data_IF_381850288188
#
_entry.id   IF_381850288188
#
_cell.length_a   1.000
_cell.length_b   1.000
_cell.length_c   1.000
_cell.angle_alpha   90.00
_cell.angle_beta   90.00
_cell.angle_gamma   90.00
#
_symmetry.space_group_name_H-M   'P 1'
#
loop_
_entity.id
_entity.type
_entity.pdbx_description
1 polymer ?
#
# COMPACT_ATOMS: atom_id res chain seq x y z
N UNK A 1 37.93 -3.17 23.37
CA UNK A 1 36.90 -2.62 22.47
C UNK A 1 36.44 -3.65 21.66
N UNK A 2 34.85 -3.89 21.98
CA UNK A 2 34.23 -4.35 20.71
C UNK A 2 34.12 -4.07 19.47
N UNK A 3 34.21 -5.23 18.55
CA UNK A 3 34.22 -4.73 17.30
C UNK A 3 32.85 -4.85 17.03
N UNK A 4 32.17 -3.90 16.88
CA UNK A 4 30.80 -3.36 16.15
C UNK A 4 30.54 -4.29 15.12
N UNK A 5 29.47 -5.34 15.26
CA UNK A 5 29.13 -5.74 14.29
C UNK A 5 28.92 -5.02 12.64
N UNK A 6 30.05 -5.30 11.58
CA UNK A 6 29.83 -4.77 10.41
C UNK A 6 28.41 -4.43 9.83
N UNK A 7 27.52 -4.76 10.09
CA UNK A 7 26.50 -4.97 9.33
C UNK A 7 25.04 -4.93 10.61
N UNK A 8 23.98 -3.36 10.76
CA UNK A 8 23.19 -3.96 11.58
C UNK A 8 23.21 -2.87 12.99
N UNK A 9 21.97 -2.91 13.75
CA UNK A 9 22.13 -2.32 15.02
C UNK A 9 21.38 -3.41 15.64
N UNK A 10 20.82 -3.99 16.98
CA UNK A 10 20.84 -4.87 17.39
C UNK A 10 19.07 -4.73 17.60
N UNK A 11 18.42 -4.16 16.68
CA UNK A 11 16.98 -3.15 16.90
C UNK A 11 16.83 -3.78 15.65
N UNK A 12 17.34 -3.50 14.16
CA UNK A 12 17.45 -3.84 13.06
C UNK A 12 17.44 -5.44 13.10
N UNK A 13 18.46 -5.92 13.36
CA UNK A 13 18.55 -7.60 13.60
C UNK A 13 17.44 -8.55 14.11
N UNK A 14 16.75 -7.79 15.27
CA UNK A 14 15.74 -8.60 15.97
C UNK A 14 14.24 -8.73 15.14
N UNK A 15 13.89 -7.36 14.15
CA UNK A 15 13.13 -7.22 13.47
C UNK A 15 12.90 -8.09 12.26
N UNK A 16 14.39 -8.27 11.88
CA UNK A 16 14.69 -9.17 10.48
C UNK A 16 14.48 -10.87 11.14
N UNK A 17 14.32 -10.99 12.41
CA UNK A 17 14.75 -12.31 13.17
C UNK A 17 13.06 -12.51 13.20
N UNK A 18 12.28 -11.22 13.51
CA UNK A 18 10.60 -11.50 13.62
C UNK A 18 10.00 -11.71 12.16
N UNK A 19 10.30 -11.27 11.06
CA UNK A 19 9.76 -10.94 9.98
C UNK A 19 10.41 -12.57 9.26
N UNK A 20 11.56 -13.11 9.61
CA UNK A 20 11.92 -13.93 8.86
C UNK A 20 12.08 -15.51 9.58
N UNK A 21 11.95 -15.58 11.02
CA UNK A 21 12.15 -16.60 11.81
C UNK A 21 11.53 -16.15 13.18
N UNK A 22 10.12 -15.94 13.01
CA UNK A 22 9.25 -15.68 14.33
C UNK A 22 9.36 -17.15 15.13
N UNK A 23 9.42 -16.80 16.68
CA UNK A 23 9.56 -17.67 17.65
C UNK A 23 8.48 -19.08 17.31
N UNK A 24 8.73 -19.93 16.77
CA UNK A 24 8.09 -21.23 16.47
C UNK A 24 7.30 -21.69 18.12
N UNK A 25 6.10 -22.02 17.65
CA UNK A 25 5.79 -23.20 18.93
C UNK A 25 6.37 -24.13 19.76
N UNK A 26 6.91 -24.30 20.78
CA UNK A 26 7.40 -25.40 21.24
C UNK A 26 7.10 -26.51 20.70
N UNK A 27 7.43 -27.45 20.46
CA UNK A 27 6.73 -28.98 20.19
C UNK A 27 6.46 -29.92 21.06
N UNK A 28 7.10 -29.27 22.76
CA UNK A 28 6.92 -30.06 23.79
C UNK A 28 6.65 -29.10 24.97
N UNK A 29 5.69 -29.07 25.72
CA UNK A 29 5.49 -27.82 26.73
C UNK A 29 4.09 -27.65 26.75
N UNK A 30 3.72 -26.50 27.53
CA UNK A 30 2.70 -25.75 27.78
C UNK A 30 2.85 -25.16 26.11
N UNK A 31 1.27 -25.19 25.31
CA UNK A 31 1.41 -24.28 24.68
C UNK A 31 1.12 -22.74 24.33
N UNK A 32 2.06 -22.28 23.90
CA UNK A 32 1.81 -20.22 23.77
C UNK A 32 0.95 -20.29 24.01
N UNK A 33 0.01 -19.15 24.53
CA UNK A 33 -1.56 -19.04 24.62
C UNK A 33 -1.42 -17.71 23.13
N UNK A 34 -0.10 -17.25 22.41
CA UNK A 34 -0.39 -16.72 21.18
C UNK A 34 0.63 -16.76 20.17
N UNK A 35 0.44 -16.34 19.11
CA UNK A 35 2.26 -16.27 18.43
C UNK A 35 2.09 -14.99 17.42
N UNK A 36 3.11 -14.85 17.39
CA UNK A 36 3.56 -13.36 16.72
C UNK A 36 2.80 -13.21 14.97
N UNK A 37 2.52 -14.03 14.37
CA UNK A 37 1.04 -14.27 13.43
C UNK A 37 -0.31 -13.95 14.11
N UNK A 38 -0.58 -14.55 15.29
CA UNK A 38 -1.91 -14.40 15.56
C UNK A 38 -1.66 -12.46 16.30
N UNK A 39 -1.07 -12.26 16.52
CA UNK A 39 -0.72 -10.84 17.00
C UNK A 39 -1.01 -9.88 15.76
N UNK A 40 -0.20 -10.00 14.53
CA UNK A 40 0.13 -9.32 13.93
C UNK A 40 -1.32 -9.63 12.97
N UNK A 41 -2.02 -10.29 13.00
CA UNK A 41 -3.42 -10.36 12.58
C UNK A 41 -4.69 -9.89 13.12
N UNK A 42 -4.41 -10.40 14.53
CA UNK A 42 -5.76 -9.36 15.12
C UNK A 42 -5.49 -7.80 15.11
N UNK A 43 -4.02 -7.00 15.23
CA UNK A 43 -3.51 -5.65 15.04
C UNK A 43 -3.69 -5.19 13.64
N UNK A 44 -3.34 -5.84 12.79
CA UNK A 44 -4.21 -5.36 11.54
C UNK A 44 -5.81 -5.49 11.40
N UNK A 45 -6.58 -6.57 12.09
CA UNK A 45 -8.47 -5.92 12.08
C UNK A 45 -8.53 -4.99 13.01
N UNK A 46 -7.71 -4.64 14.06
CA UNK A 46 -7.74 -3.25 14.93
C UNK A 46 -7.49 -2.07 14.09
N UNK A 47 -6.56 -2.01 12.67
CA UNK A 47 -6.11 -0.78 12.58
C UNK A 47 -6.94 -0.84 11.16
N UNK A 48 -7.65 -1.77 10.52
CA UNK A 48 -8.59 -1.11 9.81
C UNK A 48 -9.85 -1.30 9.95
N UNK A 49 -10.02 -1.06 11.31
CA UNK A 49 -11.47 -1.18 11.62
C UNK A 49 -11.40 0.25 12.48
N UNK A 50 -10.37 0.92 13.40
CA UNK A 50 -10.17 1.94 13.94
C UNK A 50 -9.11 2.94 13.42
N UNK A 51 -8.75 2.39 12.37
CA UNK A 51 -7.28 3.03 12.17
C UNK A 51 -5.81 2.88 12.73
N UNK A 52 -4.43 2.93 12.76
CA UNK A 52 -3.35 2.93 13.24
C UNK A 52 -3.16 3.82 14.41
N UNK A 53 -3.51 5.14 14.09
CA UNK A 53 -3.25 5.98 15.48
C UNK A 53 -3.81 5.26 16.73
N UNK A 54 -5.74 4.85 16.55
CA UNK A 54 -5.82 3.97 17.69
C UNK A 54 -5.60 2.76 18.05
N UNK A 55 -4.48 2.34 17.70
CA UNK A 55 -4.33 0.61 17.60
C UNK A 55 -3.04 0.97 19.14
N UNK A 56 -3.30 0.46 20.05
CA UNK A 56 -2.26 0.34 21.23
C UNK A 56 -1.86 -1.03 21.44
N UNK A 57 -0.52 -1.14 22.18
CA UNK A 57 -0.46 -2.39 22.87
C UNK A 57 -1.28 -2.85 23.50
N UNK A 58 -1.31 -2.19 24.43
CA UNK A 58 -2.39 -2.45 25.68
C UNK A 58 -4.09 -2.69 25.02
N UNK A 59 -4.82 -2.49 24.18
CA UNK A 59 -5.84 -2.56 23.69
C UNK A 59 -5.53 -3.83 22.92
N UNK A 60 -4.68 -4.44 21.95
CA UNK A 60 -3.85 -5.27 21.52
C UNK A 60 -3.60 -6.49 22.33
N UNK A 61 -3.36 -6.47 23.44
CA UNK A 61 -3.12 -7.44 24.12
C UNK A 61 -3.89 -7.94 25.16
N UNK A 62 -4.95 -7.26 25.07
CA UNK A 62 -6.47 -7.51 25.36
C UNK A 62 -7.19 -7.96 24.52
N UNK A 63 -7.05 -7.68 23.06
CA UNK A 63 -7.87 -8.53 22.17
C UNK A 63 -7.13 -9.72 21.57
N UNK A 64 -5.59 -10.51 21.98
CA UNK A 64 -5.42 -11.50 21.53
C UNK A 64 -5.22 -12.20 23.33
N UNK A 65 -5.70 -11.90 24.42
CA UNK A 65 -6.35 -12.72 25.36
C UNK A 65 -4.80 -12.58 25.96
N UNK A 66 -3.49 -11.72 25.91
CA UNK A 66 -2.37 -12.13 26.68
C UNK A 66 -1.87 -10.87 27.65
N UNK A 67 -1.56 -10.71 28.54
CA UNK A 67 -1.40 -9.88 29.44
C UNK A 67 0.29 -8.80 28.68
N UNK A 68 0.38 -7.52 29.36
CA UNK A 68 1.02 -6.49 28.24
C UNK A 68 2.61 -6.37 28.28
N UNK A 69 2.97 -7.12 29.56
CA UNK A 69 4.32 -7.53 29.37
C UNK A 69 4.51 -8.90 28.47
N UNK A 70 3.32 -9.83 28.65
CA UNK A 70 3.38 -10.79 27.33
C UNK A 70 3.46 -10.20 26.11
N UNK A 71 2.87 -9.54 25.70
CA UNK A 71 2.50 -9.01 24.58
C UNK A 71 4.40 -8.35 23.63
N UNK A 72 4.73 -7.21 24.84
CA UNK A 72 6.27 -6.96 24.56
C UNK A 72 7.33 -8.10 24.45
N UNK A 73 7.16 -9.37 24.95
CA UNK A 73 8.21 -10.32 24.83
C UNK A 73 8.07 -11.04 23.32
N UNK A 74 7.15 -10.78 22.70
CA UNK A 74 6.60 -11.22 21.31
C UNK A 74 6.92 -9.94 20.53
N UNK A 75 6.50 -8.64 20.50
CA UNK A 75 6.53 -7.34 19.83
C UNK A 75 7.28 -6.74 20.58
N UNK A 76 8.30 -5.70 20.98
CA UNK A 76 9.24 -5.09 21.19
C UNK A 76 8.26 -3.70 21.24
N UNK A 77 7.79 -3.23 20.43
CA UNK A 77 6.63 -1.98 20.34
C UNK A 77 5.95 -1.70 19.09
N UNK A 78 5.36 -0.49 18.98
CA UNK A 78 4.31 -0.52 17.43
C UNK A 78 4.93 0.33 16.46
N UNK A 79 6.80 0.56 16.37
CA UNK A 79 7.24 0.53 15.66
C UNK A 79 7.43 -0.92 14.91
N UNK A 80 7.74 -1.53 15.70
CA UNK A 80 8.04 -3.41 15.23
C UNK A 80 6.63 -4.23 14.68
N UNK A 81 5.85 -3.90 15.26
CA UNK A 81 4.55 -4.01 15.05
C UNK A 81 4.13 -3.79 13.85
N UNK A 82 4.05 -2.44 13.13
CA UNK A 82 3.81 -1.53 12.13
C UNK A 82 4.79 -2.49 10.56
N UNK A 83 6.04 -2.83 10.91
CA UNK A 83 6.78 -3.21 10.18
C UNK A 83 6.03 -4.83 9.99
N UNK A 84 5.65 -5.48 10.73
CA UNK A 84 5.06 -6.88 10.66
C UNK A 84 4.09 -6.55 10.46
N UNK A 85 2.74 -6.08 10.23
CA UNK A 85 1.86 -5.34 9.69
C UNK A 85 1.97 -5.09 7.83
N UNK A 86 3.09 -4.29 7.83
CA UNK A 86 2.91 -4.26 6.29
C UNK A 86 3.37 -5.58 5.86
N UNK A 87 4.49 -6.34 6.27
CA UNK A 87 4.95 -7.43 5.69
C UNK A 87 3.66 -8.04 5.31
N UNK A 88 2.99 -8.56 6.04
CA UNK A 88 1.61 -9.52 6.04
C UNK A 88 0.83 -8.76 5.41
N UNK A 89 0.71 -7.62 4.94
CA UNK A 89 -0.08 -6.95 4.20
C UNK A 89 0.25 -7.14 2.76
N UNK A 90 1.50 -7.17 2.51
CA UNK A 90 1.80 -7.17 1.22
C UNK A 90 2.18 -8.99 0.69
N UNK A 91 1.87 -9.51 1.79
CA UNK A 91 1.74 -11.63 1.61
C UNK A 91 0.78 -11.65 1.46
N UNK A 92 -0.62 -10.95 1.65
CA UNK A 92 -1.95 -11.39 1.33
C UNK A 92 -2.19 -10.96 -0.32
N UNK A 93 -1.65 -10.01 -1.14
CA UNK A 93 -1.37 -9.51 -2.18
C UNK A 93 -1.35 -10.81 -3.00
N UNK A 94 -2.33 -11.13 -4.00
CA UNK A 94 -2.04 -12.24 -4.64
C UNK A 94 -1.31 -11.87 -6.14
N UNK A 95 -0.02 -12.81 -6.44
CA UNK A 95 1.02 -12.70 -7.70
C UNK A 95 0.13 -12.91 -8.74
N UNK A 96 0.52 -12.44 -9.95
CA UNK A 96 0.25 -12.62 -11.26
C UNK A 96 0.72 -13.93 -11.77
N UNK A 97 -0.90 -14.71 -12.33
CA UNK A 97 0.13 -15.94 -13.23
C UNK A 97 1.21 -15.62 -13.70
N UNK A 98 2.47 -16.61 -13.94
CA UNK A 98 3.36 -16.71 -14.79
C UNK A 98 3.49 -16.64 -16.39
N UNK A 99 2.42 -17.27 -16.80
CA UNK A 99 1.45 -17.45 -17.93
C UNK A 99 1.34 -16.63 -18.71
N UNK A 100 0.70 -15.23 -18.05
CA UNK A 100 0.34 -13.66 -18.68
C UNK A 100 1.85 -13.09 -19.33
N UNK A 101 1.03 -12.50 -20.26
CA UNK A 101 2.52 -11.54 -20.63
C UNK A 101 2.55 -10.65 -19.76
N UNK A 102 3.99 -9.78 -20.02
CA UNK A 102 4.70 -8.58 -19.16
C UNK A 102 3.75 -7.50 -18.68
N UNK A 103 2.86 -7.22 -19.63
CA UNK A 103 1.83 -6.24 -19.27
C UNK A 103 0.93 -5.97 -18.71
N UNK A 104 -0.33 -7.49 -18.88
CA UNK A 104 -0.86 -8.03 -17.96
C UNK A 104 -0.85 -7.95 -16.52
N UNK A 105 0.44 -8.80 -16.05
CA UNK A 105 0.97 -9.08 -15.36
C UNK A 105 1.57 -7.73 -14.66
N UNK A 106 1.49 -6.77 -15.35
CA UNK A 106 2.09 -5.56 -14.51
C UNK A 106 0.99 -4.82 -13.95
N UNK A 107 0.05 -4.71 -15.04
CA UNK A 107 -1.69 -4.21 -15.01
C UNK A 107 -2.00 -4.67 -13.51
N UNK A 108 -2.13 -6.24 -13.07
CA UNK A 108 -2.57 -6.32 -12.12
C UNK A 108 -2.04 -6.50 -11.04
N UNK A 109 -0.30 -6.23 -10.82
CA UNK A 109 -0.06 -5.69 -9.71
C UNK A 109 -0.22 -4.50 -9.17
N UNK A 110 -0.28 -3.94 -10.39
CA UNK A 110 -1.38 -2.47 -10.04
C UNK A 110 -2.39 -1.80 -9.23
N UNK A 111 -3.24 -3.07 -10.01
CA UNK A 111 -5.37 -3.38 -9.54
C UNK A 111 -4.76 -4.05 -8.22
N UNK A 112 -4.07 -4.65 -7.69
CA UNK A 112 -3.59 -5.67 -6.52
C UNK A 112 -2.89 -4.73 -5.47
N UNK A 113 -2.44 -3.56 -6.13
CA UNK A 113 -1.47 -2.67 -4.90
C UNK A 113 -2.80 -1.83 -4.12
N UNK A 114 -3.44 -1.48 -5.49
CA UNK A 114 -4.41 -0.19 -4.76
C UNK A 114 -5.10 -0.77 -3.56
N UNK A 115 -5.97 -1.99 -4.23
CA UNK A 115 -6.74 -3.19 -3.09
C UNK A 115 -6.36 -3.60 -2.15
N UNK A 116 -4.99 -3.42 -2.10
CA UNK A 116 -4.14 -3.58 -0.65
C UNK A 116 -4.65 -2.28 0.08
N UNK A 117 -4.18 -1.23 -0.71
CA UNK A 117 -4.34 0.01 -0.06
C UNK A 117 -5.88 0.18 0.51
N UNK A 118 -6.54 -0.36 -0.05
CA UNK A 118 -7.76 0.32 0.07
C UNK A 118 -8.98 -0.73 1.44
N UNK A 119 -7.91 -1.76 1.34
CA UNK A 119 -8.52 -3.16 2.40
C UNK A 119 -7.89 -2.73 4.13
N UNK A 120 -6.60 -2.16 3.80
CA UNK A 120 -5.52 -1.53 4.72
C UNK A 120 -5.40 -0.35 4.88
N UNK A 121 -6.26 1.16 4.66
CA UNK A 121 -5.71 1.87 4.57
C UNK A 121 -4.86 2.56 5.46
N UNK A 122 -4.16 1.92 6.98
CA UNK A 122 -3.16 2.48 7.72
C UNK A 122 -2.06 2.26 6.82
N UNK A 123 -1.77 1.26 5.86
CA UNK A 123 -0.78 1.23 4.64
C UNK A 123 0.00 2.40 3.97
N UNK A 124 -0.90 3.62 4.19
CA UNK A 124 -0.47 4.95 3.35
C UNK A 124 0.00 5.60 4.71
N UNK A 125 0.62 5.21 5.60
CA UNK A 125 1.77 6.30 6.58
C UNK A 125 2.78 5.36 6.60
N UNK A 126 2.69 3.99 5.44
CA UNK A 126 4.09 3.55 5.17
C UNK A 126 5.12 4.26 4.61
N UNK A 127 6.34 4.03 4.67
CA UNK A 127 7.45 4.88 3.68
C UNK A 127 7.34 4.27 3.12
N UNK A 128 7.21 3.90 1.17
CA UNK A 128 7.66 3.41 -0.07
C UNK A 128 9.20 3.30 0.01
N UNK A 129 9.66 4.18 0.18
CA UNK A 129 11.34 3.83 0.67
C UNK A 129 11.83 3.77 1.48
N UNK A 130 11.35 2.86 2.66
CA UNK A 130 11.70 2.05 3.97
C UNK A 130 10.51 0.77 4.40
N UNK A 131 10.10 0.22 3.09
CA UNK A 131 9.64 -0.78 3.10
C UNK A 131 10.36 -1.85 4.13
N UNK A 132 9.70 -2.95 5.09
CA UNK A 132 10.19 -3.78 5.70
C UNK A 132 11.04 -4.87 4.94
N UNK A 133 12.13 -5.33 5.29
CA UNK A 133 12.68 -6.53 4.99
C UNK A 133 12.26 -7.59 4.61
N UNK A 134 10.68 -8.18 4.79
CA UNK A 134 10.33 -9.27 5.26
C UNK A 134 10.04 -10.44 3.90
N UNK A 135 9.53 -10.82 4.19
CA UNK A 135 9.14 -12.63 2.68
C UNK A 135 7.70 -11.84 2.15
N UNK A 136 7.39 -11.32 2.49
CA UNK A 136 5.72 -10.54 1.53
C UNK A 136 5.67 -9.54 0.72
N UNK A 137 7.04 -8.77 1.71
CA UNK A 137 7.48 -7.73 0.56
C UNK A 137 8.23 -8.34 -0.43
N UNK A 138 9.21 -8.84 -0.13
CA UNK A 138 10.63 -8.91 -1.11
C UNK A 138 9.68 -10.34 -2.20
N UNK A 139 8.73 -10.65 -1.84
CA UNK A 139 7.63 -11.76 -2.91
C UNK A 139 7.28 -10.72 -3.94
N UNK A 140 6.52 -10.15 -3.73
CA UNK A 140 6.02 -9.24 -4.39
C UNK A 140 7.21 -8.08 -5.04
N UNK A 141 8.26 -7.72 -4.19
CA UNK A 141 9.08 -7.09 -5.42
C UNK A 141 9.88 -8.00 -6.48
N UNK A 142 10.23 -9.26 -6.10
CA UNK A 142 10.60 -10.03 -6.97
C UNK A 142 9.65 -10.36 -7.83
N UNK A 143 8.59 -10.41 -8.05
CA UNK A 143 7.53 -10.41 -8.84
C UNK A 143 7.33 -9.68 -10.32
N UNK A 144 7.19 -8.51 -9.37
CA UNK A 144 7.95 -7.04 -9.92
C UNK A 144 8.87 -6.91 -11.19
N UNK A 145 10.17 -7.19 -10.58
CA UNK A 145 11.16 -6.99 -11.01
C UNK A 145 11.81 -8.66 -12.09
N UNK A 146 11.18 -9.73 -12.05
CA UNK A 146 10.89 -10.65 -12.87
C UNK A 146 10.09 -10.62 -14.26
N UNK A 147 8.95 -9.81 -13.87
CA UNK A 147 8.13 -9.02 -15.09
C UNK A 147 8.90 -8.54 -15.83
N UNK A 148 9.96 -7.32 -15.86
CA UNK A 148 10.92 -5.80 -15.77
C UNK A 148 11.48 -6.96 -17.07
N UNK A 149 12.23 -8.69 -16.43
CA UNK A 149 13.01 -9.17 -17.43
C UNK A 149 12.45 -9.63 -18.33
N UNK A 150 11.48 -10.62 -18.00
CA UNK A 150 10.37 -11.18 -18.98
C UNK A 150 10.18 -10.45 -20.06
N UNK A 151 10.00 -8.95 -19.99
CA UNK A 151 9.36 -7.88 -20.97
C UNK A 151 10.74 -7.41 -21.46
N UNK A 152 12.18 -7.94 -21.33
CA UNK A 152 13.37 -7.54 -21.88
C UNK A 152 14.17 -6.51 -21.84
N UNK A 153 13.44 -5.77 -20.18
CA UNK A 153 13.97 -4.51 -19.69
C UNK A 153 15.29 -4.53 -19.29
N UNK A 154 16.35 -3.99 -19.00
CA UNK A 154 17.05 -3.92 -17.96
C UNK A 154 16.77 -3.81 -16.63
N UNK A 155 17.61 -4.28 -15.51
CA UNK A 155 17.08 -4.32 -14.43
C UNK A 155 17.33 -3.25 -13.76
N UNK A 156 18.00 -1.97 -13.97
CA UNK A 156 17.64 -0.77 -13.32
C UNK A 156 16.38 0.11 -14.33
N UNK A 157 16.18 -0.17 -15.03
CA UNK A 157 14.82 0.63 -16.16
C UNK A 157 13.65 -0.68 -15.42
N UNK A 158 13.78 -1.76 -15.35
CA UNK A 158 12.60 -2.63 -14.84
C UNK A 158 12.24 -1.81 -13.19
N UNK A 159 13.22 -2.61 -12.73
CA UNK A 159 13.07 -1.46 -10.94
C UNK A 159 12.78 -0.16 -11.10
N UNK A 160 12.72 1.05 -11.51
CA UNK A 160 12.43 2.32 -11.87
C UNK A 160 10.81 1.75 -12.69
N UNK A 161 10.39 1.09 -13.51
CA UNK A 161 9.30 0.69 -13.90
C UNK A 161 7.85 -0.19 -12.63
N UNK A 162 8.51 -0.61 -11.93
CA UNK A 162 7.92 -1.41 -10.88
C UNK A 162 7.82 0.09 -9.80
N UNK A 163 8.87 0.70 -9.23
CA UNK A 163 8.00 2.14 -8.43
C UNK A 163 7.51 2.91 -8.95
N UNK A 164 7.44 3.09 -10.09
CA UNK A 164 6.25 3.78 -10.88
C UNK A 164 5.16 3.64 -10.76
N UNK A 165 4.82 2.81 -10.88
CA UNK A 165 3.72 1.28 -10.73
C UNK A 165 2.90 1.62 -9.26
N UNK A 166 3.73 0.89 -8.48
CA UNK A 166 3.59 1.52 -6.99
C UNK A 166 3.28 2.59 -6.45
N UNK A 167 4.17 3.44 -6.89
CA UNK A 167 4.01 4.56 -6.83
C UNK A 167 2.36 5.64 -7.06
N UNK A 168 2.52 5.13 -8.45
CA UNK A 168 0.68 5.93 -8.91
C UNK A 168 -0.33 4.77 -8.20
N UNK A 169 -0.18 3.78 -7.71
CA UNK A 169 -1.58 3.22 -7.44
C UNK A 169 -1.67 3.36 -6.08
N UNK A 170 -0.31 4.02 -5.22
CA UNK A 170 -0.03 4.48 -3.58
C UNK A 170 -1.21 5.93 -3.81
N UNK A 171 -0.67 6.44 -4.58
CA UNK A 171 -1.60 7.87 -4.94
C UNK A 171 -2.92 7.70 -5.26
N UNK A 172 -3.41 6.74 -6.48
CA UNK A 172 -4.46 6.39 -6.38
C UNK A 172 -5.34 6.04 -5.09
N UNK A 173 -4.73 5.58 -4.78
CA UNK A 173 -5.79 5.15 -3.39
C UNK A 173 -5.79 5.92 -2.44
N UNK A 174 -4.99 6.92 -2.38
CA UNK A 174 -4.59 7.24 -1.46
C UNK A 174 -6.10 8.72 -1.36
N UNK A 175 -5.67 9.04 -2.30
CA UNK A 175 -6.71 10.27 -3.29
C UNK A 175 -8.24 9.45 -2.67
N UNK A 176 -8.79 8.11 -3.09
CA UNK A 176 -9.82 7.57 -3.10
C UNK A 176 -10.29 7.64 -1.59
N UNK A 177 -9.26 7.52 -0.38
CA UNK A 177 -9.24 6.96 1.08
C UNK A 177 -9.57 8.12 1.51
N UNK A 178 -8.95 9.49 0.87
CA UNK A 178 -8.91 10.53 1.70
C UNK A 178 -10.31 11.22 1.53
N UNK A 179 -10.95 11.05 0.06
CA UNK A 179 -12.24 11.56 -0.10
C UNK A 179 -13.11 10.64 0.39
N UNK A 180 -13.21 9.75 0.97
CA UNK A 180 -14.03 8.75 1.05
C UNK A 180 -14.61 9.06 3.42
N UNK A 181 -13.40 8.97 3.52
CA UNK A 181 -12.80 9.13 5.00
C UNK A 181 -13.40 10.61 5.09
N UNK A 182 -13.02 11.87 4.19
CA UNK A 182 -13.78 13.14 4.31
C UNK A 182 -15.36 13.00 3.94
N UNK A 183 -16.04 12.57 3.27
CA UNK A 183 -17.72 12.21 2.83
C UNK A 183 -18.07 12.00 4.45
N UNK A 184 -16.88 10.99 4.81
CA UNK A 184 -17.86 10.15 6.46
C UNK A 184 -17.89 11.41 7.79
N UNK A 185 -16.85 12.16 7.49
CA UNK A 185 -16.60 13.16 8.55
C UNK A 185 -17.83 14.57 8.78
N UNK A 186 -17.90 14.96 7.09
CA UNK A 186 -18.37 15.64 7.06
C UNK A 186 -20.18 15.41 6.52
N UNK A 187 -19.92 14.10 6.30
CA UNK A 187 -22.23 13.53 5.86
C UNK A 187 -22.04 14.28 4.40
N UNK A 188 -21.13 14.58 3.44
CA UNK A 188 -20.83 15.20 2.57
C UNK A 188 -20.07 14.88 1.43
N UNK A 189 -20.66 14.21 0.54
CA UNK A 189 -20.44 13.51 -0.67
C UNK A 189 -18.96 14.59 -1.62
N UNK A 190 -18.28 14.35 -2.76
CA UNK A 190 -17.44 14.90 -3.46
C UNK A 190 -18.67 15.77 -4.68
N UNK A 191 -19.70 14.78 -4.85
CA UNK A 191 -20.52 15.85 -5.54
C UNK A 191 -21.51 16.81 -4.93
N UNK A 192 -21.87 16.34 -3.89
CA UNK A 192 -22.31 17.54 -2.89
C UNK A 192 -21.54 18.30 -2.52
N UNK A 193 -20.06 18.27 -2.70
CA UNK A 193 -19.64 19.66 -2.37
C UNK A 193 -18.96 20.40 -3.56
N UNK A 194 -19.15 19.75 -5.06
CA UNK A 194 -19.30 20.52 -5.96
C UNK A 194 -20.44 21.04 -6.39
N UNK A 195 -21.57 20.40 -6.42
CA UNK A 195 -23.14 20.83 -6.50
C UNK A 195 -23.36 22.28 -5.87
N UNK A 196 -22.60 22.55 -3.99
CA UNK A 196 -22.84 24.03 -3.23
C UNK A 196 -22.38 24.62 -3.58
N UNK A 197 -21.38 24.47 -4.69
CA UNK A 197 -20.23 25.46 -5.13
C UNK A 197 -20.80 25.92 -6.48
N UNK A 198 -22.07 25.37 -7.31
CA UNK A 198 -22.29 25.74 -8.47
C UNK A 198 -22.36 27.03 -8.98
N UNK A 199 -22.46 27.66 -8.11
CA UNK A 199 -22.58 29.46 -8.35
C UNK A 199 -21.35 30.01 -8.70
N UNK A 200 -20.29 29.30 -8.00
CA UNK A 200 -18.85 29.69 -8.63
C UNK A 200 -18.95 30.41 -10.48
N UNK A 201 -18.94 28.99 -10.89
CA UNK A 201 -18.65 28.89 -12.44
C UNK A 201 -19.83 29.85 -13.14
N UNK A 202 -20.97 30.32 -12.81
CA UNK A 202 -21.74 31.13 -13.47
C UNK A 202 -21.52 32.67 -13.06
N UNK A 203 -20.68 32.73 -11.33
CA UNK A 203 -20.57 34.33 -11.13
C UNK A 203 -19.34 34.57 -11.10
N UNK A 204 -17.86 33.49 -10.72
CA UNK A 204 -16.46 34.03 -10.54
C UNK A 204 -15.97 33.55 -11.76
N UNK A 205 -16.23 32.76 -12.84
CA UNK A 205 -15.63 32.12 -13.28
C UNK A 205 -15.44 32.41 -14.69
N UNK A 206 -14.35 32.87 -15.32
CA UNK A 206 -14.11 33.77 -16.45
C UNK A 206 -13.29 33.11 -17.75
N UNK A 207 -14.30 32.42 -18.76
CA UNK A 207 -14.25 31.68 -19.52
C UNK A 207 -12.96 32.21 -20.72
N UNK A 208 -12.67 33.68 -20.32
CA UNK A 208 -11.84 34.54 -21.17
C UNK A 208 -10.06 34.56 -20.60
N UNK A 209 -10.04 34.43 -19.60
CA UNK A 209 -8.91 33.90 -18.27
C UNK A 209 -8.61 32.99 -18.42
N UNK A 210 -9.58 31.65 -18.36
CA UNK A 210 -9.04 30.13 -18.15
C UNK A 210 -10.02 29.70 -19.58
N UNK A 211 -9.52 29.82 -21.20
CA UNK A 211 -9.66 29.55 -22.24
C UNK A 211 -9.59 28.09 -22.01
N UNK A 212 -8.70 27.49 -21.86
CA UNK A 212 -8.29 25.63 -21.81
C UNK A 212 -9.39 24.49 -20.60
N UNK A 213 -9.59 25.63 -19.85
CA UNK A 213 -10.40 24.95 -18.75
C UNK A 213 -11.92 25.20 -19.00
N UNK A 214 -12.45 25.73 -19.75
CA UNK A 214 -13.55 26.04 -20.71
C UNK A 214 -13.88 25.26 -21.56
N UNK A 215 -12.66 24.87 -22.41
CA UNK A 215 -12.83 24.03 -23.67
C UNK A 215 -12.51 22.47 -23.28
N UNK A 216 -12.12 21.95 -21.77
CA UNK A 216 -12.24 21.53 -21.29
C UNK A 216 -13.08 20.34 -20.97
N UNK A 217 -13.87 21.75 -20.30
CA UNK A 217 -15.21 21.67 -19.67
C UNK A 217 -16.79 21.01 -20.97
N UNK A 218 -16.41 21.88 -21.96
CA UNK A 218 -17.34 22.34 -23.09
C UNK A 218 -16.53 20.32 -24.01
N UNK A 219 -15.61 19.80 -24.24
CA UNK A 219 -15.51 18.84 -24.53
C UNK A 219 -16.31 17.13 -23.67
N UNK A 220 -16.38 17.91 -22.54
CA UNK A 220 -17.50 16.54 -21.84
C UNK A 220 -16.68 16.22 -20.80
N UNK A 221 -14.90 16.10 -20.48
CA UNK A 221 -14.18 15.94 -19.95
C UNK A 221 -14.21 15.24 -18.42
N UNK A 222 -14.98 16.23 -17.70
CA UNK A 222 -15.34 16.20 -16.59
C UNK A 222 -17.05 15.36 -16.30
N UNK A 223 -17.84 15.16 -17.33
CA UNK A 223 -19.42 14.15 -17.46
C UNK A 223 -19.12 12.77 -17.68
N UNK A 224 -18.43 12.18 -17.57
CA UNK A 224 -18.20 10.89 -17.50
C UNK A 224 -17.83 10.01 -15.88
N UNK A 225 -18.06 11.05 -14.85
CA UNK A 225 -18.32 10.50 -13.42
C UNK A 225 -16.82 10.28 -13.08
N UNK A 226 -16.05 10.17 -11.61
CA UNK A 226 -15.09 9.56 -11.18
C UNK A 226 -15.19 8.21 -11.24
N UNK A 227 -15.01 7.44 -12.12
CA UNK A 227 -14.50 5.97 -12.07
C UNK A 227 -13.02 5.87 -11.63
N UNK A 228 -12.82 5.44 -10.66
CA UNK A 228 -11.48 5.08 -10.14
C UNK A 228 -10.75 3.73 -10.75
N UNK A 229 -11.30 2.95 -11.33
CA UNK A 229 -10.72 1.71 -11.98
C UNK A 229 -10.41 2.00 -13.47
N UNK A 230 -11.27 3.20 -13.95
CA UNK A 230 -11.34 3.37 -15.79
C UNK A 230 -9.73 4.29 -15.28
N UNK A 231 -9.49 5.44 -14.12
CA UNK A 231 -8.82 6.40 -14.06
C UNK A 231 -7.13 5.15 -13.99
N UNK A 232 -7.06 4.52 -12.92
CA UNK A 232 -6.08 3.66 -12.50
C UNK A 232 -5.46 3.41 -14.25
N UNK A 233 -6.50 2.19 -14.70
CA UNK A 233 -6.60 1.54 -15.73
C UNK A 233 -5.77 2.51 -16.89
N UNK A 234 -6.38 3.65 -17.33
CA UNK A 234 -6.09 4.67 -18.44
C UNK A 234 -4.44 4.93 -18.10
N UNK A 235 -3.96 5.42 -17.07
CA UNK A 235 -2.92 5.88 -16.60
C UNK A 235 -1.56 4.38 -16.25
N UNK A 236 -2.18 3.65 -16.10
CA UNK A 236 -1.25 2.10 -15.96
C UNK A 236 -0.76 1.70 -17.65
N UNK A 237 -2.40 1.93 -18.55
CA UNK A 237 -1.69 1.74 -20.20
C UNK A 237 -0.85 2.59 -20.68
N UNK A 238 -0.72 3.85 -20.04
CA UNK A 238 -0.03 4.84 -20.93
C UNK A 238 1.58 4.53 -20.32
N UNK A 239 1.37 4.26 -18.68
CA UNK A 239 3.23 3.64 -18.63
C UNK A 239 3.65 2.81 -19.15
N UNK A 240 2.12 1.60 -19.41
CA UNK A 240 2.82 0.13 -20.10
C UNK A 240 3.39 0.30 -21.82
N UNK A 241 2.52 1.56 -22.41
CA UNK A 241 2.72 2.05 -23.91
C UNK A 241 4.53 2.32 -23.98
N UNK A 242 4.41 3.03 -22.79
CA UNK A 242 5.64 3.85 -22.81
C UNK A 242 7.19 2.78 -22.50
N UNK A 243 6.57 1.68 -21.97
CA UNK A 243 7.58 0.85 -21.67
C UNK A 243 7.68 -0.14 -22.84
N UNK A 244 6.48 -0.34 -23.81
CA UNK A 244 6.65 -1.28 -24.86
C UNK A 244 7.41 -0.65 -26.15
N UNK A 245 7.53 0.66 -26.22
CA UNK A 245 8.99 1.41 -26.90
C UNK A 245 9.92 1.52 -26.43
N UNK A 246 10.64 1.30 -24.86
CA UNK A 246 11.79 0.99 -24.79
C UNK A 246 12.38 -0.67 -24.54
N UNK A 247 11.45 -1.32 -24.90
CA UNK A 247 11.72 -2.77 -24.95
C UNK A 247 12.03 -2.94 -26.84
N UNK A 248 10.99 -2.46 -27.66
CA UNK A 248 11.74 -2.67 -29.23
C UNK A 248 12.55 -1.75 -29.68
N UNK A 249 13.56 -1.31 -28.77
CA UNK A 249 15.12 -0.47 -29.12
C UNK A 249 16.33 -1.05 -28.71
#
# INVERSE_FOLDING_TARGET
>A
MGEQPMWGTPEGQRIIELLWAPPEQPARGPRPKTSVREIVAAAMALADAEGFDALSMRALAKEVGVGAMTLYSYVPGKAELFELMVDAAYAERPLPEAELDWRERYRRHAFEARQMYRRHPWLLESNLWRLPLGPGVLAVTEDLLAIGQSAGLSYAVGSRVSSLLEAYSFGTARGEIADRDEARRTGQSSDDFWDARASFWQTYFDAARYPTMFATWEAGAYDEGDDPDRELGFAIDLILDSVARLVER
#
